data_IF_699789819427
#
_entry.id   IF_699789819427
#
_cell.length_a   1.000
_cell.length_b   1.000
_cell.length_c   1.000
_cell.angle_alpha   90.00
_cell.angle_beta   90.00
_cell.angle_gamma   90.00
#
_symmetry.space_group_name_H-M   'P 1'
#
loop_
_entity.id
_entity.type
_entity.pdbx_description
1 polymer ?
#
# COMPACT_ATOMS: atom_id res chain seq x y z
N UNK A 1 -76.25 6.28 -36.37
CA UNK A 1 -76.63 4.95 -36.63
C UNK A 1 -75.87 4.61 -37.59
N UNK A 2 -74.29 3.97 -36.83
CA UNK A 2 -73.61 2.94 -37.59
C UNK A 2 -73.18 1.83 -36.37
N UNK A 3 -73.57 1.02 -36.07
CA UNK A 3 -72.84 0.05 -34.92
C UNK A 3 -71.86 -0.60 -35.20
N UNK A 4 -70.32 -0.04 -34.54
CA UNK A 4 -69.26 -1.06 -34.84
C UNK A 4 -68.75 -2.11 -33.71
N UNK A 5 -68.79 -3.33 -34.70
CA UNK A 5 -68.66 -4.63 -33.46
C UNK A 5 -67.10 -5.04 -33.61
N UNK A 6 -66.93 -4.58 -32.13
CA UNK A 6 -65.54 -5.23 -31.67
C UNK A 6 -65.41 -6.69 -31.86
N UNK A 7 -64.51 -6.92 -32.19
CA UNK A 7 -64.08 -8.60 -32.53
C UNK A 7 -63.34 -8.96 -31.07
N UNK A 8 -63.52 -9.79 -30.33
CA UNK A 8 -62.97 -10.68 -28.87
C UNK A 8 -61.66 -11.38 -29.23
N UNK A 9 -61.05 -11.52 -30.20
CA UNK A 9 -60.40 -12.03 -30.41
C UNK A 9 -58.59 -11.84 -30.49
N UNK A 10 -58.28 -10.75 -30.47
CA UNK A 10 -57.39 -10.36 -30.36
C UNK A 10 -56.48 -10.06 -28.92
N UNK A 11 -56.37 -10.81 -28.46
CA UNK A 11 -55.46 -10.17 -26.97
C UNK A 11 -53.65 -11.02 -27.20
N UNK A 12 -53.02 -9.58 -26.63
CA UNK A 12 -51.59 -9.88 -26.99
C UNK A 12 -50.91 -11.22 -26.59
N UNK A 13 -50.10 -12.09 -26.79
CA UNK A 13 -49.44 -13.70 -25.96
C UNK A 13 -48.94 -12.40 -25.31
N UNK A 14 -48.73 -12.65 -23.32
CA UNK A 14 -47.61 -12.33 -22.70
C UNK A 14 -46.24 -12.80 -22.66
N UNK A 15 -45.42 -11.89 -23.03
CA UNK A 15 -44.22 -12.72 -22.97
C UNK A 15 -43.49 -13.15 -21.54
N UNK A 16 -42.92 -14.32 -21.68
CA UNK A 16 -42.58 -14.94 -20.05
C UNK A 16 -41.67 -13.63 -19.95
N UNK A 17 -42.21 -12.90 -18.44
CA UNK A 17 -40.55 -12.51 -17.78
C UNK A 17 -39.43 -13.36 -17.81
N UNK A 18 -38.66 -12.58 -18.07
CA UNK A 18 -37.47 -13.38 -17.95
C UNK A 18 -36.59 -12.90 -16.27
N UNK A 19 -36.72 -13.89 -15.83
CA UNK A 19 -36.31 -13.58 -14.11
C UNK A 19 -34.60 -13.00 -14.57
N UNK A 20 -34.62 -11.86 -14.12
CA UNK A 20 -32.78 -11.71 -13.53
C UNK A 20 -32.12 -12.57 -12.85
N UNK A 21 -30.82 -12.83 -12.85
CA UNK A 21 -30.33 -13.94 -12.65
C UNK A 21 -30.40 -13.20 -11.14
N UNK A 22 -30.61 -13.97 -9.86
CA UNK A 22 -30.46 -13.85 -8.77
C UNK A 22 -29.00 -13.84 -8.24
N UNK A 23 -28.76 -12.60 -8.31
CA UNK A 23 -26.88 -12.25 -7.97
C UNK A 23 -27.44 -12.63 -6.51
N UNK A 24 -26.40 -14.36 -5.71
CA UNK A 24 -26.30 -14.86 -4.77
C UNK A 24 -25.17 -13.48 -3.99
N UNK A 25 -25.17 -12.73 -2.84
CA UNK A 25 -24.55 -12.14 -2.85
C UNK A 25 -24.47 -13.76 -1.23
N UNK A 26 -23.48 -14.74 -1.81
CA UNK A 26 -22.58 -15.29 -0.74
C UNK A 26 -21.67 -14.32 -0.29
N UNK A 27 -21.82 -13.96 1.03
CA UNK A 27 -20.96 -13.14 1.71
C UNK A 27 -19.41 -14.43 1.49
N UNK A 28 -18.74 -14.19 0.79
CA UNK A 28 -17.35 -14.83 0.88
C UNK A 28 -16.47 -14.70 1.77
N UNK A 29 -16.54 -15.45 3.01
CA UNK A 29 -15.97 -15.22 4.89
C UNK A 29 -14.39 -15.51 4.13
N UNK A 30 -13.54 -15.12 3.80
CA UNK A 30 -12.54 -14.97 3.70
C UNK A 30 -12.04 -15.61 5.04
N UNK A 31 -11.26 -16.71 4.58
CA UNK A 31 -10.98 -17.76 5.34
C UNK A 31 -9.26 -17.34 5.60
N UNK A 32 -8.67 -16.83 6.57
CA UNK A 32 -7.40 -15.98 6.69
C UNK A 32 -6.77 -17.35 6.83
N UNK A 33 -5.68 -17.79 6.34
CA UNK A 33 -4.65 -18.46 6.71
C UNK A 33 -3.88 -18.82 8.17
N UNK A 34 -4.11 -19.92 8.70
CA UNK A 34 -3.39 -20.43 9.83
C UNK A 34 -2.23 -19.79 10.81
N UNK A 35 -1.34 -19.58 9.76
CA UNK A 35 0.43 -18.82 9.90
C UNK A 35 0.32 -17.92 9.90
N UNK A 36 -0.64 -17.46 8.87
CA UNK A 36 -0.82 -15.34 8.99
C UNK A 36 -1.19 -15.19 10.03
N UNK A 37 -2.23 -15.64 10.96
CA UNK A 37 -3.08 -15.31 12.16
C UNK A 37 -2.15 -15.46 13.39
N UNK A 38 -0.75 -16.41 12.94
CA UNK A 38 0.37 -16.20 14.58
C UNK A 38 1.20 -15.27 14.11
N UNK A 39 1.36 -14.75 13.06
CA UNK A 39 2.13 -13.99 12.71
C UNK A 39 2.43 -12.82 14.17
N UNK A 40 3.79 -12.51 14.55
CA UNK A 40 4.07 -11.89 15.79
C UNK A 40 3.42 -10.40 15.54
N UNK A 41 2.73 -9.74 16.60
CA UNK A 41 2.05 -8.57 16.58
C UNK A 41 3.11 -7.58 15.86
N UNK A 42 2.88 -6.41 15.24
CA UNK A 42 3.51 -4.97 14.51
C UNK A 42 4.33 -4.81 15.46
N UNK A 43 5.77 -4.20 15.22
CA UNK A 43 6.29 -3.94 16.73
C UNK A 43 5.71 -2.73 17.52
N UNK A 44 6.07 -3.02 18.78
CA UNK A 44 5.18 -2.48 19.71
C UNK A 44 5.49 -1.16 19.60
N UNK A 45 6.81 -0.58 19.45
CA UNK A 45 7.45 0.94 19.06
C UNK A 45 6.45 1.81 18.31
N UNK A 46 6.75 1.03 16.78
CA UNK A 46 5.97 1.62 15.92
C UNK A 46 4.60 1.56 15.81
N UNK A 47 3.97 0.65 16.38
CA UNK A 47 2.64 0.78 16.64
C UNK A 47 2.09 1.88 18.03
N UNK A 48 2.76 1.76 19.05
CA UNK A 48 2.96 3.21 19.59
C UNK A 48 2.89 4.56 19.44
N UNK A 49 4.10 4.50 18.41
CA UNK A 49 4.26 6.14 17.71
C UNK A 49 3.30 6.24 16.64
N UNK A 50 2.69 5.77 15.88
CA UNK A 50 1.98 5.46 15.11
C UNK A 50 0.43 6.14 15.88
N UNK A 51 0.14 5.54 17.54
CA UNK A 51 -1.03 5.78 17.83
C UNK A 51 -0.98 7.12 18.73
N UNK A 52 0.04 7.31 18.82
CA UNK A 52 0.30 8.97 19.88
C UNK A 52 0.36 9.98 18.81
N UNK A 53 0.67 10.05 17.02
CA UNK A 53 0.36 11.61 16.05
C UNK A 53 -1.22 11.37 15.80
N UNK A 54 -2.15 10.73 16.35
CA UNK A 54 -3.04 11.20 16.38
C UNK A 54 -3.82 12.69 17.66
N UNK A 55 -2.72 12.65 18.30
CA UNK A 55 -2.68 13.65 19.61
C UNK A 55 -2.23 14.96 19.41
N UNK A 56 -3.09 16.20 18.25
CA UNK A 56 -2.15 17.67 18.29
C UNK A 56 -1.49 17.89 19.53
N UNK A 57 -1.74 17.83 20.46
CA UNK A 57 -1.09 18.00 22.08
C UNK A 57 0.48 17.01 22.45
N UNK A 58 0.64 16.21 21.59
CA UNK A 58 1.63 15.44 22.06
C UNK A 58 3.05 16.17 22.43
N UNK A 59 3.67 15.53 23.47
CA UNK A 59 4.71 16.15 24.12
C UNK A 59 6.03 15.54 23.33
N UNK A 60 6.93 16.12 23.04
CA UNK A 60 7.85 15.77 22.12
C UNK A 60 8.69 14.33 23.25
N UNK A 61 8.67 15.11 24.12
CA UNK A 61 9.46 13.83 25.25
C UNK A 61 8.90 12.60 25.63
N UNK A 62 7.54 12.71 25.27
CA UNK A 62 6.75 11.47 25.63
C UNK A 62 7.23 10.36 24.24
N UNK A 63 7.35 11.34 23.30
CA UNK A 63 7.66 10.38 22.44
C UNK A 63 8.77 9.84 22.37
N UNK A 64 9.78 10.69 22.18
CA UNK A 64 11.12 10.35 22.55
C UNK A 64 11.51 8.85 23.40
N UNK A 65 11.12 9.08 24.08
CA UNK A 65 10.96 8.18 25.27
C UNK A 65 10.33 6.79 24.62
N UNK A 66 9.27 6.25 23.88
CA UNK A 66 8.39 5.27 23.33
C UNK A 66 9.74 5.15 22.37
N UNK A 67 10.05 5.92 21.83
CA UNK A 67 11.32 4.68 20.93
C UNK A 67 12.91 4.98 21.62
N UNK A 68 13.63 5.59 22.58
CA UNK A 68 14.33 5.30 23.62
C UNK A 68 14.45 3.95 24.52
N UNK A 69 12.68 3.62 24.69
CA UNK A 69 12.60 2.62 24.95
C UNK A 69 13.28 1.21 24.78
N UNK A 70 13.47 1.51 23.53
CA UNK A 70 14.37 0.07 22.57
C UNK A 70 15.44 0.57 22.15
N UNK A 71 16.45 0.63 22.74
CA UNK A 71 18.25 0.97 22.18
C UNK A 71 18.01 0.69 21.05
N UNK A 72 17.61 -0.74 20.22
CA UNK A 72 17.85 -1.49 19.21
C UNK A 72 17.08 -0.94 18.23
N UNK A 73 15.61 -0.64 18.21
CA UNK A 73 14.99 0.15 17.34
C UNK A 73 15.05 1.77 17.55
N UNK A 74 16.11 2.15 18.75
CA UNK A 74 16.16 3.88 18.23
C UNK A 74 18.01 3.92 17.66
N UNK A 75 18.73 2.54 17.26
CA UNK A 75 19.64 3.08 16.64
C UNK A 75 19.65 2.90 15.33
N UNK A 76 18.38 1.54 14.84
CA UNK A 76 17.95 1.69 13.58
C UNK A 76 16.92 2.89 13.16
N UNK A 77 16.15 3.75 13.83
CA UNK A 77 16.26 5.07 13.10
C UNK A 77 16.94 5.93 12.90
N UNK A 78 17.84 5.88 14.19
CA UNK A 78 19.08 6.92 13.84
C UNK A 78 19.74 6.45 12.80
N UNK A 79 20.32 5.42 12.45
CA UNK A 79 20.63 4.95 11.18
C UNK A 79 20.27 5.62 10.14
N UNK A 80 19.09 4.79 9.63
CA UNK A 80 17.92 5.43 8.75
C UNK A 80 17.77 6.93 8.38
N UNK A 81 17.25 7.35 9.66
CA UNK A 81 18.05 9.20 9.89
C UNK A 81 19.18 10.34 9.27
N UNK A 82 19.98 9.24 9.48
CA UNK A 82 21.16 9.46 9.02
C UNK A 82 21.80 9.46 7.34
N UNK A 83 21.31 8.11 6.96
CA UNK A 83 21.08 7.21 5.57
C UNK A 83 20.91 8.44 4.27
N UNK A 84 21.64 7.85 3.09
CA UNK A 84 21.00 8.54 2.03
C UNK A 84 19.60 8.69 1.73
N UNK A 85 18.82 7.98 2.55
CA UNK A 85 17.24 7.77 2.16
C UNK A 85 16.94 9.13 2.60
N UNK A 86 16.93 10.13 3.37
CA UNK A 86 16.20 11.27 3.64
C UNK A 86 17.67 12.13 3.64
N UNK A 87 18.73 11.91 3.41
CA UNK A 87 19.65 13.48 2.67
C UNK A 87 20.12 14.19 3.47
N UNK A 88 19.85 14.09 4.93
CA UNK A 88 20.07 15.28 5.66
C UNK A 88 21.70 15.27 5.65
N UNK A 89 22.01 17.06 5.90
CA UNK A 89 23.26 17.62 5.55
C UNK A 89 23.78 17.17 7.49
N UNK A 90 23.19 17.08 8.34
CA UNK A 90 24.05 17.09 9.82
C UNK A 90 23.43 15.73 10.32
N UNK A 91 24.35 15.57 10.38
CA UNK A 91 24.47 14.52 11.46
C UNK A 91 23.58 13.89 12.91
N UNK A 92 22.64 13.34 13.14
CA UNK A 92 21.55 12.95 14.44
C UNK A 92 22.22 12.08 15.09
N UNK A 93 22.41 12.61 16.91
CA UNK A 93 23.18 11.97 17.51
C UNK A 93 22.19 11.13 18.63
N UNK A 94 20.93 11.69 18.83
CA UNK A 94 19.96 10.91 19.35
C UNK A 94 18.23 11.75 18.98
N UNK A 95 17.17 10.67 19.72
CA UNK A 95 16.04 10.78 19.23
C UNK A 95 15.42 11.96 19.08
N UNK A 96 15.96 12.45 20.16
CA UNK A 96 15.35 13.90 20.44
C UNK A 96 15.47 14.81 19.35
N UNK A 97 16.69 14.79 19.17
CA UNK A 97 17.84 15.92 17.74
C UNK A 97 17.40 15.88 17.12
N UNK A 98 16.97 14.13 16.52
CA UNK A 98 16.10 13.88 15.34
C UNK A 98 15.09 14.26 15.15
N UNK A 99 13.95 14.16 16.21
CA UNK A 99 12.47 14.30 16.39
C UNK A 99 12.42 16.52 16.03
N UNK A 100 13.63 16.73 16.59
CA UNK A 100 13.71 18.57 16.64
C UNK A 100 14.17 18.75 14.81
N UNK A 101 15.01 17.86 14.02
CA UNK A 101 15.27 18.65 12.87
C UNK A 101 14.43 18.20 11.91
N UNK A 102 13.69 16.88 11.85
CA UNK A 102 12.84 16.13 11.29
C UNK A 102 11.68 16.13 11.23
N UNK A 103 11.19 16.54 12.50
CA UNK A 103 10.05 16.86 12.96
C UNK A 103 9.14 15.32 13.07
N UNK A 104 7.81 15.06 13.79
CA UNK A 104 7.23 13.85 14.15
C UNK A 104 6.70 12.89 13.18
N UNK A 105 6.30 13.60 12.19
CA UNK A 105 5.76 12.97 10.85
C UNK A 105 6.71 12.35 9.93
N UNK A 106 8.18 12.90 10.18
CA UNK A 106 9.82 11.66 9.34
C UNK A 106 9.73 11.23 10.46
N UNK A 107 10.00 11.28 11.28
CA UNK A 107 10.01 9.88 12.60
C UNK A 107 9.15 8.75 12.67
N UNK A 108 7.86 9.27 12.46
CA UNK A 108 6.71 8.23 12.54
C UNK A 108 7.55 7.68 11.09
N UNK A 109 7.53 7.79 10.02
CA UNK A 109 7.54 7.10 8.93
C UNK A 109 8.81 6.80 8.71
N UNK A 110 10.11 6.36 9.51
CA UNK A 110 11.43 6.00 9.49
C UNK A 110 10.76 4.77 10.95
N UNK A 111 9.94 5.12 11.78
CA UNK A 111 9.75 3.79 12.67
C UNK A 111 9.29 3.25 12.06
N UNK A 112 7.63 3.55 11.11
CA UNK A 112 7.23 2.30 10.49
C UNK A 112 8.03 1.59 9.67
N UNK A 113 9.37 2.03 8.98
CA UNK A 113 10.09 1.45 7.98
C UNK A 113 11.07 1.09 8.87
N UNK A 114 11.43 1.06 9.59
CA UNK A 114 12.40 -0.10 10.49
C UNK A 114 11.44 -0.64 11.25
N UNK A 115 10.85 -1.04 11.26
CA UNK A 115 9.15 -2.14 11.77
C UNK A 115 8.79 -2.74 10.31
N UNK A 116 8.70 -2.36 9.56
CA UNK A 116 8.71 -3.24 8.18
C UNK A 116 9.77 -3.60 7.72
N UNK A 117 11.00 -3.52 7.89
CA UNK A 117 12.45 -4.29 8.08
C UNK A 117 12.24 -5.43 8.97
N UNK A 118 11.81 -5.64 9.58
CA UNK A 118 11.47 -7.07 10.61
C UNK A 118 11.19 -7.81 9.81
N UNK A 119 10.09 -7.63 8.99
CA UNK A 119 9.91 -8.86 8.14
C UNK A 119 10.78 -9.37 6.86
N UNK A 120 12.12 -8.89 6.86
CA UNK A 120 13.06 -8.81 5.60
C UNK A 120 13.22 -10.30 6.03
N UNK A 121 13.74 -11.20 5.33
CA UNK A 121 14.92 -12.57 5.46
C UNK A 121 15.88 -12.11 4.29
N UNK A 122 17.06 -12.07 5.15
CA UNK A 122 18.46 -11.71 4.98
C UNK A 122 18.87 -13.03 3.18
N UNK A 123 17.97 -13.87 3.06
CA UNK A 123 18.75 -14.81 2.07
C UNK A 123 17.63 -14.78 0.96
N UNK A 124 16.44 -14.31 0.70
CA UNK A 124 15.79 -14.35 -0.22
C UNK A 124 15.16 -13.42 -1.09
N UNK A 125 15.73 -13.28 -2.10
CA UNK A 125 15.74 -12.00 -3.36
C UNK A 125 14.28 -11.61 -3.56
N UNK A 126 13.22 -12.48 -3.79
CA UNK A 126 11.73 -12.02 -3.78
C UNK A 126 11.25 -11.32 -2.47
N UNK A 127 11.57 -11.42 -1.45
CA UNK A 127 11.06 -10.64 -0.32
C UNK A 127 12.02 -9.38 -0.32
N UNK A 128 13.22 -9.23 -0.79
CA UNK A 128 13.96 -8.30 -1.44
C UNK A 128 13.29 -7.29 -2.11
N UNK A 129 12.74 -7.85 -3.44
CA UNK A 129 11.44 -7.18 -4.43
C UNK A 129 10.94 -6.78 -3.95
N UNK A 130 9.77 -7.40 -3.48
CA UNK A 130 8.79 -7.09 -2.64
C UNK A 130 9.16 -5.55 -1.48
N UNK A 131 10.23 -5.54 -0.92
CA UNK A 131 10.57 -4.91 -0.20
C UNK A 131 10.84 -3.26 -0.62
N UNK A 132 11.65 -3.63 -1.67
CA UNK A 132 11.83 -2.30 -2.69
C UNK A 132 10.65 -1.85 -3.37
N UNK A 133 9.79 -2.75 -3.69
CA UNK A 133 8.81 -2.14 -4.29
C UNK A 133 7.85 -1.50 -3.78
N UNK A 134 7.53 -1.93 -1.83
CA UNK A 134 7.20 -1.19 -1.06
C UNK A 134 7.65 0.45 -0.74
N UNK A 135 9.35 0.49 -0.77
CA UNK A 135 9.78 1.60 -0.51
C UNK A 135 9.89 2.61 -1.84
N UNK A 136 9.54 1.86 -2.63
CA UNK A 136 9.71 2.35 -4.27
C UNK A 136 8.39 3.09 -4.56
N UNK A 137 7.44 2.89 -3.68
CA UNK A 137 6.16 3.17 -3.76
C UNK A 137 5.62 4.59 -2.79
N UNK A 138 6.67 4.20 -1.65
CA UNK A 138 6.69 5.04 -0.39
C UNK A 138 7.44 6.37 -1.13
N UNK A 139 8.25 6.55 -1.52
CA UNK A 139 9.26 7.30 -2.55
C UNK A 139 8.52 8.15 -3.39
N UNK A 140 8.29 7.24 -4.33
CA UNK A 140 7.05 8.15 -4.84
C UNK A 140 5.55 8.33 -4.39
N UNK A 141 5.10 8.18 -3.45
CA UNK A 141 3.97 8.77 -2.27
C UNK A 141 4.19 10.41 -2.23
N UNK A 142 5.52 10.24 -1.19
CA UNK A 142 6.39 11.71 -0.97
C UNK A 142 6.03 12.59 -2.12
N UNK A 143 6.88 12.38 -3.47
CA UNK A 143 7.48 12.75 -4.44
C UNK A 143 5.95 13.65 -5.16
N UNK A 144 5.06 12.81 -5.05
CA UNK A 144 3.24 13.19 -5.59
C UNK A 144 2.21 13.76 -4.48
N UNK A 145 3.18 14.03 -3.10
CA UNK A 145 2.14 14.19 -1.98
C UNK A 145 1.46 15.59 -2.39
N UNK A 146 2.15 16.83 -3.35
CA UNK A 146 1.49 17.98 -3.20
C UNK A 146 0.58 18.01 -3.98
N UNK A 147 0.39 16.98 -4.80
CA UNK A 147 -0.85 17.27 -5.83
C UNK A 147 -1.99 16.88 -5.18
N UNK A 148 -1.77 15.98 -4.20
CA UNK A 148 -2.72 15.74 -3.30
C UNK A 148 -2.81 16.69 -2.04
N UNK A 149 -2.21 17.79 -1.59
CA UNK A 149 -2.33 18.53 -0.47
C UNK A 149 -1.84 17.62 0.83
N UNK A 150 -0.94 16.34 1.02
CA UNK A 150 -0.29 15.95 1.85
C UNK A 150 1.03 16.13 2.15
N UNK A 151 1.28 16.04 3.25
CA UNK A 151 3.00 16.32 3.64
C UNK A 151 3.39 14.79 2.89
N UNK A 152 4.63 14.95 2.78
CA UNK A 152 5.68 13.79 2.04
C UNK A 152 5.66 12.41 3.44
N UNK A 153 5.42 13.34 4.03
CA UNK A 153 5.99 12.10 5.76
C UNK A 153 4.67 11.10 5.43
N UNK A 154 3.64 11.94 5.56
CA UNK A 154 2.49 11.17 5.52
C UNK A 154 1.88 9.94 4.40
N UNK A 155 1.99 10.80 3.20
CA UNK A 155 2.64 9.93 2.09
C UNK A 155 3.41 9.08 2.18
N UNK A 156 4.72 9.01 2.70
CA UNK A 156 5.05 8.56 2.63
C UNK A 156 4.73 6.52 2.88
N UNK A 157 4.67 7.55 4.50
CA UNK A 157 3.70 5.95 5.25
C UNK A 157 2.82 4.89 4.86
N UNK A 158 1.90 5.75 4.34
CA UNK A 158 0.99 5.46 3.45
C UNK A 158 1.69 4.23 2.27
N UNK A 159 2.39 4.47 1.73
CA UNK A 159 3.17 3.78 0.59
C UNK A 159 3.62 2.59 1.05
N UNK A 160 4.51 2.40 2.32
CA UNK A 160 5.24 1.80 2.51
C UNK A 160 4.41 0.62 3.65
N UNK A 161 3.22 0.85 3.77
CA UNK A 161 2.05 0.08 4.28
C UNK A 161 1.34 -0.54 3.29
N UNK A 162 1.39 -0.10 2.24
CA UNK A 162 -0.28 -0.54 0.98
C UNK A 162 0.18 -1.80 0.93
N UNK A 163 1.99 -3.11 1.02
CA UNK A 163 1.84 -4.26 0.53
C UNK A 163 2.15 -5.09 1.56
N UNK A 164 2.02 -4.68 3.01
CA UNK A 164 2.19 -5.59 4.01
C UNK A 164 1.81 -6.71 4.13
N UNK A 165 0.59 -6.62 3.41
CA UNK A 165 0.12 -8.09 3.38
C UNK A 165 0.81 -9.15 2.46
N UNK A 166 1.27 -8.74 1.29
CA UNK A 166 2.54 -9.58 0.48
C UNK A 166 3.80 -10.38 1.22
N UNK A 167 4.38 -9.29 2.36
CA UNK A 167 5.50 -9.33 3.45
C UNK A 167 5.03 -10.42 4.26
N UNK A 168 3.72 -10.23 4.86
CA UNK A 168 3.04 -11.17 5.59
C UNK A 168 2.92 -12.52 4.94
N UNK A 169 2.30 -12.75 3.87
CA UNK A 169 2.24 -13.95 3.29
C UNK A 169 3.35 -14.48 2.85
N UNK A 170 4.35 -13.95 2.45
CA UNK A 170 5.73 -14.58 1.68
C UNK A 170 6.58 -14.89 3.09
N UNK A 171 6.18 -14.14 4.60
CA UNK A 171 6.96 -14.74 5.90
C UNK A 171 6.57 -16.05 6.36
N UNK A 172 5.11 -16.19 6.13
CA UNK A 172 3.74 -16.92 6.74
C UNK A 172 4.20 -18.23 5.71
N UNK A 173 3.92 -17.95 4.35
CA UNK A 173 4.24 -19.17 3.78
C UNK A 173 4.98 -18.97 2.21
N UNK A 174 6.05 -18.61 2.52
CA UNK A 174 7.16 -18.98 1.68
C UNK A 174 7.14 -20.19 0.43
N UNK A 175 7.08 -21.07 0.46
CA UNK A 175 6.95 -22.07 -0.28
C UNK A 175 5.64 -21.81 -1.66
N UNK A 176 4.24 -21.42 -0.84
CA UNK A 176 3.08 -21.56 -1.61
C UNK A 176 3.20 -19.91 -2.45
N UNK A 177 4.06 -19.46 -2.20
CA UNK A 177 4.08 -17.49 -2.62
C UNK A 177 5.15 -17.61 -3.02
N UNK A 178 6.70 -18.17 -3.15
CA UNK A 178 7.81 -18.10 -3.72
C UNK A 178 7.21 -18.77 -5.79
N UNK A 179 6.65 -19.49 -6.22
CA UNK A 179 6.05 -19.80 -7.06
C UNK A 179 5.14 -18.99 -7.99
N UNK A 180 3.99 -18.37 -7.41
CA UNK A 180 3.06 -16.92 -7.32
C UNK A 180 3.93 -15.93 -8.01
N UNK A 181 4.89 -15.25 -7.28
CA UNK A 181 5.99 -14.49 -7.67
C UNK A 181 6.58 -14.42 -8.28
N UNK A 182 7.22 -15.80 -8.96
CA UNK A 182 7.99 -16.21 -9.68
C UNK A 182 7.50 -16.62 -11.42
N UNK A 183 6.04 -16.44 -10.99
CA UNK A 183 5.00 -16.64 -12.23
C UNK A 183 5.21 -15.42 -13.24
N UNK A 184 4.68 -15.95 -14.52
CA UNK A 184 3.59 -14.92 -15.66
C UNK A 184 2.54 -14.81 -15.55
N UNK A 185 2.10 -13.88 -15.97
CA UNK A 185 1.02 -13.14 -15.65
C UNK A 185 0.63 -12.52 -16.76
N UNK A 186 -0.82 -11.96 -17.30
CA UNK A 186 -1.15 -11.19 -18.03
C UNK A 186 -1.10 -9.26 -17.37
N UNK A 187 -1.87 -9.53 -15.70
CA UNK A 187 -2.05 -8.15 -15.44
C UNK A 187 -2.29 -9.01 -13.75
N UNK A 188 -1.71 -7.44 -12.84
CA UNK A 188 -2.07 -7.63 -11.34
C UNK A 188 -3.36 -8.39 -10.60
N UNK A 189 -4.23 -8.40 -11.70
CA UNK A 189 -5.65 -9.28 -11.50
C UNK A 189 -5.53 -10.60 -11.63
N UNK A 190 -4.47 -11.01 -12.09
CA UNK A 190 -4.09 -12.57 -12.59
C UNK A 190 -3.25 -12.64 -11.24
N UNK A 191 -2.35 -11.76 -10.50
CA UNK A 191 -1.66 -12.26 -9.70
C UNK A 191 -2.70 -12.19 -8.64
N UNK A 192 -3.08 -11.42 -8.25
CA UNK A 192 -4.51 -11.63 -7.14
C UNK A 192 -5.02 -13.07 -6.98
N UNK A 193 -5.76 -13.61 -8.06
CA UNK A 193 -6.26 -14.64 -8.54
C UNK A 193 -5.32 -15.91 -8.16
N UNK A 194 -3.90 -15.71 -8.67
CA UNK A 194 -2.92 -17.02 -8.43
C UNK A 194 -3.19 -16.66 -6.59
N UNK A 195 -2.35 -15.79 -6.18
CA UNK A 195 -2.42 -15.80 -4.89
C UNK A 195 -3.52 -16.45 -3.98
N UNK A 196 -5.29 -16.28 -4.11
CA UNK A 196 -6.29 -16.51 -3.92
C UNK A 196 -6.05 -18.17 -4.05
N UNK A 197 -5.64 -18.42 -5.21
CA UNK A 197 -5.76 -19.82 -5.69
C UNK A 197 -4.79 -20.88 -4.88
N UNK A 198 -3.55 -20.14 -3.84
CA UNK A 198 -2.33 -21.11 -3.47
C UNK A 198 -2.91 -20.73 -2.04
N UNK A 199 -3.90 -19.89 -1.49
CA UNK A 199 -3.66 -19.38 0.00
C UNK A 199 -5.27 -19.55 0.39
N UNK A 200 -6.53 -19.29 -0.40
CA UNK A 200 -7.76 -18.48 -0.29
C UNK A 200 -7.90 -17.09 0.02
N UNK A 201 -6.44 -16.31 -0.03
CA UNK A 201 -6.32 -14.96 0.25
C UNK A 201 -5.20 -14.60 -0.40
N UNK A 202 -5.57 -13.02 -0.73
CA UNK A 202 -4.51 -12.31 -1.89
C UNK A 202 -3.94 -11.32 -0.73
N UNK A 203 -2.87 -10.48 -1.37
CA UNK A 203 -1.92 -10.01 -0.09
C UNK A 203 -2.79 -8.97 0.43
N UNK A 204 -3.72 -8.23 -0.86
CA UNK A 204 -4.52 -7.04 -0.61
C UNK A 204 -5.47 -7.22 0.80
N UNK A 205 -6.43 -8.34 0.77
CA UNK A 205 -6.72 -8.73 2.15
C UNK A 205 -6.12 -8.94 3.35
N UNK A 206 -5.20 -9.68 3.17
CA UNK A 206 -4.14 -10.27 3.84
C UNK A 206 -3.68 -8.95 4.80
N UNK A 207 -3.46 -7.99 3.78
CA UNK A 207 -2.83 -7.08 4.42
C UNK A 207 -4.06 -6.18 5.19
N UNK A 208 -5.53 -6.03 4.95
CA UNK A 208 -6.20 -4.97 5.55
C UNK A 208 -6.52 -5.83 6.93
N UNK A 209 -6.54 -7.47 7.07
CA UNK A 209 -6.45 -8.13 7.90
C UNK A 209 -5.81 -7.95 9.30
N UNK A 210 -4.28 -7.74 8.53
CA UNK A 210 -2.81 -7.24 9.20
C UNK A 210 -3.42 -6.18 10.13
N UNK A 211 -3.49 -5.01 9.48
CA UNK A 211 -3.82 -3.70 9.81
C UNK A 211 -4.52 -4.11 11.26
N UNK A 212 -5.82 -4.62 11.00
CA UNK A 212 -7.19 -4.81 11.84
C UNK A 212 -6.51 -5.63 13.02
N UNK A 213 -6.09 -6.40 12.81
CA UNK A 213 -5.25 -7.65 14.16
C UNK A 213 -4.26 -7.04 15.17
N UNK A 214 -3.70 -6.52 13.89
CA UNK A 214 -2.84 -5.02 14.82
C UNK A 214 -2.96 -3.82 15.37
N UNK A 215 -3.99 -3.58 15.44
CA UNK A 215 -5.23 -2.44 16.03
C UNK A 215 -4.19 -1.15 15.59
N UNK A 216 -3.46 -1.28 14.30
CA UNK A 216 -3.26 -0.23 13.35
C UNK A 216 -4.32 0.76 12.99
N UNK A 217 -3.82 2.25 12.96
CA UNK A 217 -4.61 3.07 11.65
C UNK A 217 -5.54 2.23 10.79
N UNK A 218 -7.02 2.87 10.94
CA UNK A 218 -8.11 2.33 9.77
C UNK A 218 -7.63 2.45 8.38
N UNK A 219 -7.05 3.81 8.36
CA UNK A 219 -7.05 4.30 6.72
C UNK A 219 -5.54 3.41 6.24
N UNK A 220 -4.91 2.64 6.72
CA UNK A 220 -3.96 1.69 6.11
C UNK A 220 -4.30 0.37 5.92
N UNK A 221 -5.79 0.23 6.40
CA UNK A 221 -6.67 -0.99 6.19
C UNK A 221 -6.93 -0.98 4.42
N UNK A 222 -8.21 -0.01 4.50
CA UNK A 222 -8.56 0.60 3.45
C UNK A 222 -7.43 0.59 2.23
N UNK A 223 -6.19 1.63 2.18
CA UNK A 223 -4.84 1.44 1.55
C UNK A 223 -4.55 0.00 1.32
N UNK A 224 -4.59 -0.92 2.10
CA UNK A 224 -4.00 -2.12 1.62
C UNK A 224 -4.92 -3.00 1.14
N UNK A 225 -6.48 -2.68 1.16
CA UNK A 225 -7.39 -3.72 0.46
C UNK A 225 -7.63 -3.22 -1.20
N UNK A 226 -7.57 -2.18 -1.33
CA UNK A 226 -8.06 -1.82 -2.33
C UNK A 226 -7.21 -0.69 -3.26
N UNK A 227 -5.66 -1.04 -3.27
CA UNK A 227 -4.44 -0.14 -3.45
C UNK A 227 -4.43 -0.92 -5.27
N UNK A 228 -5.27 -2.31 -5.66
CA UNK A 228 -5.27 -2.65 -7.13
C UNK A 228 -6.31 -2.47 -7.68
N UNK A 229 -7.59 -1.58 -7.13
CA UNK A 229 -9.06 -1.68 -7.53
C UNK A 229 -9.02 -0.41 -8.73
N UNK A 230 -9.48 -0.82 -9.96
CA UNK A 230 -9.82 0.39 -10.10
C UNK A 230 -10.47 1.98 -9.36
N UNK A 231 -9.82 2.50 -10.05
CA UNK A 231 -9.92 4.26 -9.41
C UNK A 231 -11.86 4.34 -9.21
N UNK A 232 -12.04 4.51 -8.03
CA UNK A 232 -13.94 4.80 -7.77
C UNK A 232 -13.66 6.33 -7.07
N UNK A 233 -14.54 7.04 -7.66
CA UNK A 233 -15.37 8.43 -7.38
C UNK A 233 -14.91 8.64 -5.45
N UNK A 234 -15.56 6.99 -4.96
CA UNK A 234 -15.24 7.64 -3.41
C UNK A 234 -14.43 7.06 -2.76
N UNK A 235 -12.84 6.65 -3.57
CA UNK A 235 -11.93 6.28 -3.13
C UNK A 235 -10.82 7.55 -2.28
N UNK A 236 -10.83 7.99 -1.00
CA UNK A 236 -10.03 8.23 -0.18
C UNK A 236 -8.87 9.02 -0.81
N UNK A 237 -8.75 10.86 -0.69
CA UNK A 237 -7.06 11.31 -1.60
C UNK A 237 -6.25 10.18 -1.40
N UNK A 238 -5.93 9.50 0.47
CA UNK A 238 -4.63 8.90 0.28
C UNK A 238 -4.79 7.93 -0.80
N UNK A 239 -6.11 6.68 -0.57
CA UNK A 239 -5.80 5.94 -1.59
C UNK A 239 -5.71 6.09 -2.97
N UNK A 240 -6.37 7.05 -3.36
CA UNK A 240 -5.85 7.50 -4.56
C UNK A 240 -4.58 7.94 -5.02
N UNK A 241 -4.19 8.38 -3.92
CA UNK A 241 -2.68 8.52 -4.17
C UNK A 241 -1.79 7.74 -4.29
N UNK A 242 -1.72 6.54 -3.37
CA UNK A 242 -1.76 5.42 -3.07
C UNK A 242 -1.12 4.22 -4.39
N UNK A 243 -2.63 4.52 -4.92
CA UNK A 243 -2.80 3.69 -6.45
C UNK A 243 -1.97 4.69 -7.08
N UNK A 244 -1.91 5.60 -7.31
CA UNK A 244 -1.33 6.30 -8.28
C UNK A 244 0.17 5.85 -8.27
N UNK A 245 0.59 6.09 -7.07
CA UNK A 245 2.83 5.70 -6.64
C UNK A 245 2.66 4.34 -6.86
N UNK A 246 2.00 2.97 -6.18
CA UNK A 246 2.11 1.84 -7.09
C UNK A 246 2.27 1.54 -8.42
N UNK A 247 1.02 2.33 -9.25
CA UNK A 247 1.37 2.03 -10.55
C UNK A 247 2.40 2.63 -11.11
N UNK A 248 2.95 3.89 -10.70
CA UNK A 248 4.18 4.39 -10.86
C UNK A 248 5.14 4.05 -10.56
N UNK A 249 5.47 3.42 -9.87
CA UNK A 249 6.71 2.55 -8.84
C UNK A 249 6.68 1.21 -9.82
N UNK A 250 6.11 0.89 -10.62
CA UNK A 250 6.08 -0.52 -11.12
C UNK A 250 6.09 -0.05 -12.74
N UNK A 251 6.17 1.14 -13.23
CA UNK A 251 6.07 1.85 -14.66
C UNK A 251 7.73 2.03 -14.68
N UNK A 252 8.42 2.77 -13.14
CA UNK A 252 9.52 3.20 -13.32
C UNK A 252 10.95 1.84 -13.37
N UNK A 253 10.02 0.79 -13.20
CA UNK A 253 10.92 -0.44 -13.00
C UNK A 253 11.13 -1.13 -11.64
N UNK A 254 10.36 -0.65 -10.43
CA UNK A 254 10.35 -1.53 -9.08
C UNK A 254 9.13 -2.31 -9.53
N UNK A 255 8.09 -3.34 -10.12
CA UNK A 255 7.38 -4.27 -9.90
C UNK A 255 7.92 -5.13 -9.07
N UNK A 256 6.69 -5.67 -8.27
CA UNK A 256 7.22 -7.21 -7.59
C UNK A 256 7.01 -8.48 -8.29
N UNK A 257 5.87 -8.43 -9.43
CA UNK A 257 5.74 -9.15 -10.35
C UNK A 257 5.72 -8.97 -11.92
N UNK A 258 6.34 -9.19 -12.51
CA UNK A 258 6.78 -8.44 -14.19
C UNK A 258 5.10 -8.93 -15.17
N UNK A 259 3.90 -8.14 -14.95
CA UNK A 259 2.83 -8.17 -15.90
C UNK A 259 3.45 -8.34 -17.51
N UNK A 260 2.21 -8.66 -18.20
CA UNK A 260 2.50 -8.29 -20.01
C UNK A 260 1.90 -7.14 -19.93
N UNK A 261 0.69 -6.79 -19.58
CA UNK A 261 0.08 -5.51 -19.66
C UNK A 261 0.39 -4.75 -18.27
N UNK A 262 1.70 -4.70 -18.20
CA UNK A 262 2.27 -3.53 -17.23
C UNK A 262 2.12 -2.32 -17.85
N UNK A 263 1.35 -1.25 -16.83
CA UNK A 263 1.25 0.38 -17.81
C UNK A 263 2.51 0.63 -17.39
N UNK A 264 2.62 1.75 -19.00
CA UNK A 264 3.60 2.62 -19.09
C UNK A 264 3.82 3.60 -18.10
N UNK A 265 4.52 4.47 -18.37
CA UNK A 265 4.81 6.00 -17.17
C UNK A 265 3.23 6.72 -17.53
N UNK A 266 3.17 7.13 -19.03
CA UNK A 266 2.26 7.64 -19.06
C UNK A 266 0.90 7.81 -18.86
N UNK A 267 0.74 6.31 -18.86
CA UNK A 267 -0.80 5.52 -18.80
C UNK A 267 -0.69 5.47 -16.73
N UNK A 268 0.61 5.28 -16.27
CA UNK A 268 0.42 5.59 -14.51
C UNK A 268 -0.09 6.54 -14.58
N UNK A 269 0.54 7.70 -15.00
CA UNK A 269 0.32 9.19 -14.42
C UNK A 269 -0.53 9.89 -14.95
N UNK A 270 -1.44 9.22 -15.79
CA UNK A 270 -2.38 10.22 -16.58
C UNK A 270 -3.83 10.14 -15.46
N UNK A 271 -4.49 9.63 -14.56
CA UNK A 271 -5.39 9.84 -14.06
C UNK A 271 -4.97 11.28 -13.17
N UNK A 272 -3.55 11.45 -12.97
CA UNK A 272 -2.86 12.83 -11.93
C UNK A 272 -2.97 13.89 -12.69
N UNK A 273 -3.35 14.04 -14.55
CA UNK A 273 -3.79 14.99 -15.12
C UNK A 273 -4.49 16.08 -14.65
N UNK A 274 -5.83 15.93 -13.75
CA UNK A 274 -6.68 16.57 -14.10
C UNK A 274 -6.02 17.66 -12.54
N UNK A 275 -5.10 17.24 -11.49
CA UNK A 275 -5.05 17.58 -10.46
C UNK A 275 -3.90 18.57 -10.68
N UNK A 276 -3.10 18.08 -11.76
CA UNK A 276 -1.47 18.92 -11.64
C UNK A 276 -1.71 20.25 -11.65
N UNK A 277 -2.89 20.51 -12.74
CA UNK A 277 -3.24 22.07 -12.56
C UNK A 277 -2.07 22.74 -14.02
N UNK A 278 -1.17 23.46 -13.21
CA UNK A 278 0.12 24.39 -14.00
C UNK A 278 1.31 24.05 -14.00
N UNK A 279 1.36 22.54 -13.01
CA UNK A 279 2.23 21.99 -12.57
C UNK A 279 2.93 20.54 -13.34
N UNK A 280 4.16 20.76 -13.66
CA UNK A 280 4.89 19.31 -14.58
C UNK A 280 4.69 18.24 -13.59
N UNK A 281 4.30 17.19 -14.44
CA UNK A 281 4.57 15.69 -13.50
C UNK A 281 6.17 15.77 -13.87
N UNK A 282 6.18 14.76 -12.41
CA UNK A 282 7.87 14.12 -12.30
C UNK A 282 8.45 13.90 -13.71
N UNK A 283 9.45 13.43 -13.73
CA UNK A 283 10.06 12.74 -15.02
C UNK A 283 10.28 11.16 -14.57
N UNK A 284 9.70 10.62 -15.22
CA UNK A 284 10.14 8.67 -14.81
C UNK A 284 11.75 8.94 -14.23
N UNK A 285 12.64 9.51 -15.41
CA UNK A 285 13.82 9.00 -15.31
C UNK A 285 14.01 9.93 -13.72
N UNK A 286 13.54 10.88 -13.34
CA UNK A 286 14.11 11.64 -12.15
C UNK A 286 13.48 11.35 -11.08
N UNK A 287 12.02 10.63 -11.30
CA UNK A 287 11.61 9.17 -10.13
C UNK A 287 12.84 8.07 -10.33
N UNK A 288 13.06 7.58 -11.30
CA UNK A 288 14.06 6.27 -11.29
C UNK A 288 14.97 6.74 -10.23
N UNK A 289 15.81 7.97 -10.58
CA UNK A 289 17.31 7.96 -10.06
C UNK A 289 17.40 8.39 -8.33
N UNK A 290 16.02 8.96 -8.17
CA UNK A 290 15.83 9.43 -7.06
C UNK A 290 15.61 8.12 -5.99
N UNK A 291 14.18 7.26 -6.15
CA UNK A 291 13.99 5.67 -6.00
C UNK A 291 15.49 5.18 -6.01
N UNK A 292 15.97 4.67 -6.66
CA UNK A 292 17.46 4.12 -6.82
C UNK A 292 18.70 4.71 -5.81
N UNK A 293 18.89 6.33 -5.38
CA UNK A 293 19.80 6.37 -5.16
C UNK A 293 19.05 6.04 -3.47
N UNK A 294 17.87 6.50 -3.11
CA UNK A 294 17.53 5.95 -2.07
C UNK A 294 17.60 4.66 -1.43
N UNK A 295 16.94 3.81 -2.48
CA UNK A 295 17.43 2.31 -2.17
C UNK A 295 17.98 1.81 -1.49
N UNK A 296 19.53 2.51 -2.10
CA UNK A 296 20.76 1.88 -1.72
C UNK A 296 21.19 2.59 -0.15
N UNK A 297 20.53 2.66 0.58
CA UNK A 297 20.55 2.95 2.01
C UNK A 297 19.77 1.75 2.89
N UNK A 298 19.46 1.15 2.09
CA UNK A 298 18.81 -0.01 2.20
C UNK A 298 19.80 -1.63 2.41
N UNK A 299 20.83 -1.32 1.41
CA UNK A 299 21.51 -2.90 0.56
C UNK A 299 22.68 -3.00 1.80
N UNK A 300 23.21 -1.98 3.12
CA UNK A 300 23.85 -2.09 3.83
C UNK A 300 23.78 -3.24 5.07
#
# INVERSE_FOLDING_TARGET
MRSTVTDPRLRPASLPAESAPEVDFETDVVKIPVKLCNLPPFNAIASQVLALTTDPDIDLRQFSKVIEGDPAFAADILFLANSSLFGFPSQMHGVRHAITLLGLERIKALAVTVAMRGFLSKRNALVHQCWYHSVACALVCEEISAIFDFSGDRAYTAGIMHDIGRLGLLKSYPTEMMPVLSGQYLDTQEVLRAERAALNVDHARAGSWLIGNWALPKDFSEICEHHHDAPHANDSELLQLVKAACRIADAIGFPVVKCQQQPSYLEAISPLTPRLGRKAAPLAEDLYANVTARLAAFDR
#
